data_IF_163854178604
#
_entry.id   IF_163854178604
#
_cell.length_a   1.000
_cell.length_b   1.000
_cell.length_c   1.000
_cell.angle_alpha   90.00
_cell.angle_beta   90.00
_cell.angle_gamma   90.00
#
_symmetry.space_group_name_H-M   'P 1'
#
loop_
_entity.id
_entity.type
_entity.pdbx_description
1 polymer ?
#
# COMPACT_ATOMS: atom_id res chain seq x y z
N UNK A 1 20.61 43.54 -63.34
CA UNK A 1 19.09 43.68 -62.98
C UNK A 1 19.16 42.35 -61.65
N UNK A 2 18.76 42.44 -60.21
CA UNK A 2 19.39 41.68 -59.25
C UNK A 2 17.74 40.59 -59.05
N UNK A 3 18.89 39.23 -59.14
CA UNK A 3 17.94 37.97 -58.61
C UNK A 3 16.86 38.09 -57.77
N UNK A 4 15.49 37.94 -58.32
CA UNK A 4 14.80 38.33 -57.08
C UNK A 4 14.57 36.66 -56.15
N UNK A 5 15.40 35.47 -56.54
CA UNK A 5 15.27 34.40 -55.39
C UNK A 5 16.49 34.84 -54.64
N UNK A 6 17.01 36.01 -54.52
CA UNK A 6 18.06 36.08 -53.41
C UNK A 6 17.90 36.81 -52.34
N UNK A 7 16.58 37.67 -52.56
CA UNK A 7 15.37 38.34 -51.66
C UNK A 7 14.88 37.33 -50.78
N UNK A 8 14.40 36.34 -51.48
CA UNK A 8 13.17 35.19 -50.52
C UNK A 8 14.09 34.63 -49.32
N UNK A 9 15.34 33.97 -49.72
CA UNK A 9 16.01 33.26 -48.97
C UNK A 9 16.20 34.16 -47.36
N UNK A 10 16.48 36.08 -47.55
CA UNK A 10 16.84 36.60 -46.74
C UNK A 10 15.83 36.67 -45.58
N UNK A 11 14.59 36.49 -46.15
CA UNK A 11 12.84 37.18 -45.55
C UNK A 11 12.58 35.41 -44.29
N UNK A 12 13.25 34.69 -44.50
CA UNK A 12 13.12 33.57 -43.79
C UNK A 12 14.35 32.74 -42.65
N UNK A 13 14.46 33.90 -41.74
CA UNK A 13 15.09 33.74 -41.00
C UNK A 13 14.16 33.02 -40.16
N UNK A 14 15.16 31.43 -39.96
CA UNK A 14 14.44 30.47 -38.98
C UNK A 14 14.18 30.86 -37.79
N UNK A 15 12.64 31.44 -37.42
CA UNK A 15 12.94 31.53 -35.94
C UNK A 15 12.69 30.68 -35.04
N UNK A 16 14.51 29.86 -34.45
CA UNK A 16 14.72 29.21 -34.03
C UNK A 16 13.37 29.42 -32.52
N UNK A 17 12.94 28.71 -32.25
CA UNK A 17 12.00 28.50 -30.80
C UNK A 17 12.95 28.81 -29.90
N UNK A 18 13.40 29.59 -29.14
CA UNK A 18 14.50 29.73 -28.35
C UNK A 18 12.86 28.82 -27.22
N UNK A 19 13.92 27.63 -27.00
CA UNK A 19 13.62 26.86 -25.83
C UNK A 19 13.05 27.13 -24.41
N UNK A 20 12.09 27.91 -24.82
CA UNK A 20 11.26 27.94 -23.53
C UNK A 20 11.86 27.62 -21.91
N UNK A 21 12.26 28.38 -21.41
CA UNK A 21 13.27 28.27 -20.51
C UNK A 21 12.14 27.70 -19.26
N UNK A 22 12.17 26.69 -18.92
CA UNK A 22 10.70 26.17 -18.20
C UNK A 22 10.97 26.86 -16.58
N UNK A 23 10.22 27.37 -16.56
CA UNK A 23 10.09 28.56 -15.40
C UNK A 23 9.80 27.89 -14.49
N UNK A 24 10.42 28.56 -13.23
CA UNK A 24 10.28 27.49 -12.02
C UNK A 24 9.10 27.78 -11.54
N UNK A 25 7.99 28.15 -12.33
CA UNK A 25 6.47 28.02 -11.78
C UNK A 25 5.43 26.56 -12.66
N UNK A 26 6.54 25.95 -13.23
CA UNK A 26 5.88 24.34 -13.92
C UNK A 26 7.19 23.70 -13.00
N UNK A 27 8.17 24.04 -12.62
CA UNK A 27 8.36 23.06 -11.37
C UNK A 27 7.84 22.82 -10.08
N UNK A 28 7.11 23.84 -9.91
CA UNK A 28 6.25 23.92 -8.25
C UNK A 28 4.94 23.59 -8.59
N UNK A 29 4.24 23.61 -10.14
CA UNK A 29 2.77 23.28 -10.21
C UNK A 29 3.32 21.54 -10.36
N UNK A 30 4.02 20.99 -11.08
CA UNK A 30 4.31 19.50 -10.74
C UNK A 30 4.86 19.03 -9.72
N UNK A 31 5.77 20.16 -9.15
CA UNK A 31 5.44 19.30 -7.95
C UNK A 31 4.39 19.43 -6.56
N UNK A 32 3.25 20.24 -6.35
CA UNK A 32 2.48 20.60 -6.36
C UNK A 32 0.96 19.27 -6.79
N UNK A 33 1.30 19.19 -7.84
CA UNK A 33 0.48 17.76 -8.45
C UNK A 33 1.05 16.78 -7.82
N UNK A 34 1.87 16.32 -7.74
CA UNK A 34 3.07 15.28 -7.12
C UNK A 34 2.45 14.92 -5.88
N UNK A 35 2.84 16.09 -5.08
CA UNK A 35 2.39 15.86 -3.36
C UNK A 35 1.21 15.71 -3.76
N UNK A 36 -0.09 15.96 -4.22
CA UNK A 36 -1.07 16.39 -4.06
C UNK A 36 -1.69 14.01 -4.58
N UNK A 37 -1.18 13.94 -5.39
CA UNK A 37 -1.16 12.46 -5.66
C UNK A 37 -0.89 11.79 -4.61
N UNK A 38 0.58 11.92 -3.95
CA UNK A 38 0.94 11.09 -2.99
C UNK A 38 0.13 11.22 -1.96
N UNK A 39 -0.72 12.53 -1.49
CA UNK A 39 -1.21 12.61 -0.17
C UNK A 39 -2.55 11.97 -0.39
N UNK A 40 -3.25 11.73 -1.46
CA UNK A 40 -4.67 11.18 -1.78
C UNK A 40 -4.09 9.50 -2.21
N UNK A 41 -2.92 9.42 -2.69
CA UNK A 41 -2.79 8.21 -2.66
C UNK A 41 -2.49 7.56 -1.14
N UNK A 42 -1.78 7.97 -0.53
CA UNK A 42 -1.48 7.65 1.16
C UNK A 42 -2.62 7.71 1.66
N UNK A 43 -3.45 8.61 1.60
CA UNK A 43 -4.80 8.77 2.26
C UNK A 43 -5.22 7.23 1.82
N UNK A 44 -5.74 6.93 0.28
CA UNK A 44 -6.25 5.74 0.15
C UNK A 44 -5.96 4.64 0.40
N UNK A 45 -4.32 4.32 -0.10
CA UNK A 45 -3.83 3.39 1.18
C UNK A 45 -4.23 2.83 2.52
N UNK A 46 -4.25 4.26 3.25
CA UNK A 46 -4.53 3.81 4.97
C UNK A 46 -5.43 3.62 4.97
N UNK A 47 -6.17 4.06 4.27
CA UNK A 47 -8.04 3.87 4.15
C UNK A 47 -8.27 2.14 4.05
N UNK A 48 -8.03 1.79 2.40
CA UNK A 48 -7.65 0.48 2.22
C UNK A 48 -7.15 -0.34 3.55
N UNK A 49 -5.84 -0.22 3.77
CA UNK A 49 -5.34 -1.16 5.26
C UNK A 49 -6.44 -1.39 6.09
N UNK A 50 -7.07 0.51 6.52
CA UNK A 50 -8.47 -0.04 8.14
C UNK A 50 -9.57 -0.38 7.56
N UNK A 51 -10.35 -0.51 6.11
CA UNK A 51 -11.28 -0.99 5.44
C UNK A 51 -11.38 -2.95 6.03
N UNK A 52 -10.15 -3.15 5.74
CA UNK A 52 -10.52 -5.02 6.64
C UNK A 52 -10.69 -5.17 7.80
N UNK A 53 -9.93 -3.89 8.44
CA UNK A 53 -9.87 -3.82 9.72
C UNK A 53 -11.37 -3.93 10.57
N UNK A 54 -12.24 -2.79 10.04
CA UNK A 54 -13.52 -2.46 10.24
C UNK A 54 -14.55 -3.86 10.05
N UNK A 55 -13.85 -4.35 8.58
CA UNK A 55 -15.21 -5.53 8.57
C UNK A 55 -15.07 -6.89 9.36
N UNK A 56 -14.13 -7.16 9.76
CA UNK A 56 -13.48 -7.96 10.40
C UNK A 56 -13.87 -7.61 12.30
N UNK A 57 -14.08 -6.59 12.58
CA UNK A 57 -14.95 -6.22 13.81
C UNK A 57 -16.18 -6.03 13.44
N UNK A 58 -17.37 -5.93 12.46
CA UNK A 58 -18.22 -6.03 12.19
C UNK A 58 -18.54 -7.81 12.27
N UNK A 59 -18.19 -8.47 11.76
CA UNK A 59 -17.97 -10.24 11.54
C UNK A 59 -17.53 -10.60 12.90
N UNK A 60 -16.98 -10.40 13.92
CA UNK A 60 -17.13 -10.54 15.44
C UNK A 60 -18.68 -10.61 15.87
N UNK A 61 -18.94 -9.86 15.78
CA UNK A 61 -20.52 -9.20 16.56
C UNK A 61 -21.15 -10.00 15.69
N UNK A 62 -21.75 -10.88 14.43
CA UNK A 62 -22.46 -11.75 14.10
C UNK A 62 -22.74 -13.08 14.85
N UNK A 63 -23.65 -13.31 15.35
CA UNK A 63 -24.38 -14.74 15.69
C UNK A 63 -24.80 -15.66 14.44
N UNK A 64 -24.39 -15.26 13.36
CA UNK A 64 -24.37 -16.22 11.94
C UNK A 64 -23.25 -16.31 11.65
N UNK A 65 -23.05 -17.15 12.24
CA UNK A 65 -21.41 -18.12 11.89
C UNK A 65 -20.91 -18.45 10.53
N UNK A 66 -22.09 -19.10 10.30
CA UNK A 66 -21.65 -19.43 8.11
C UNK A 66 -21.92 -18.74 7.21
N UNK A 67 -22.71 -17.80 7.55
CA UNK A 67 -22.52 -16.70 6.80
C UNK A 67 -20.99 -15.39 7.03
N UNK A 68 -20.98 -15.32 7.83
CA UNK A 68 -19.66 -14.76 8.64
C UNK A 68 -18.19 -15.23 8.17
N UNK A 69 -18.09 -16.63 8.21
CA UNK A 69 -16.90 -17.26 7.74
C UNK A 69 -16.54 -17.62 6.67
N UNK A 70 -18.22 -17.34 5.86
CA UNK A 70 -18.38 -16.73 4.08
C UNK A 70 -17.50 -15.45 3.41
N UNK A 71 -18.24 -14.84 4.20
CA UNK A 71 -17.55 -13.32 4.31
C UNK A 71 -15.91 -13.04 4.60
N UNK A 72 -15.59 -13.97 5.93
CA UNK A 72 -14.23 -14.18 6.33
C UNK A 72 -12.87 -14.49 5.04
N UNK A 73 -14.18 -15.51 4.40
CA UNK A 73 -13.16 -16.69 3.19
C UNK A 73 -13.10 -15.47 1.71
N UNK A 74 -13.58 -14.42 1.71
CA UNK A 74 -13.50 -13.85 0.62
C UNK A 74 -12.71 -12.55 0.93
N UNK A 75 -12.62 -12.30 2.09
CA UNK A 75 -11.80 -11.00 2.52
C UNK A 75 -10.49 -11.83 2.14
N UNK A 76 -9.90 -12.92 2.41
CA UNK A 76 -8.70 -13.55 2.78
C UNK A 76 -7.92 -13.68 1.62
N UNK A 77 -8.02 -12.87 0.06
CA UNK A 77 -7.47 -12.68 -0.95
C UNK A 77 -6.69 -11.26 -0.68
N UNK A 78 -7.42 -10.52 -0.03
CA UNK A 78 -6.98 -8.85 0.53
C UNK A 78 -5.81 -8.80 1.69
N UNK A 79 -5.84 -9.98 2.28
CA UNK A 79 -4.65 -9.95 3.06
C UNK A 79 -3.31 -9.97 2.29
N UNK A 80 -2.48 -9.44 2.61
CA UNK A 80 -1.09 -9.30 2.11
C UNK A 80 -0.19 -10.42 2.39
N UNK A 81 -0.85 -11.04 3.62
CA UNK A 81 -0.05 -12.14 3.75
C UNK A 81 -1.11 -13.00 3.67
N UNK A 82 -0.89 -14.52 3.04
CA UNK A 82 -1.69 -15.59 2.57
C UNK A 82 -1.78 -15.97 4.17
N UNK A 83 -3.32 -16.73 4.72
CA UNK A 83 -3.07 -16.71 5.53
C UNK A 83 -2.74 -18.57 5.19
N UNK A 84 -2.23 -19.26 6.80
CA UNK A 84 -2.13 -20.68 6.60
C UNK A 84 -3.07 -20.88 5.79
N UNK A 85 -2.38 -22.30 5.01
CA UNK A 85 -3.68 -23.25 4.40
C UNK A 85 -5.03 -23.83 5.12
N UNK A 86 -4.14 -23.57 6.56
CA UNK A 86 -5.34 -24.71 7.48
C UNK A 86 -6.46 -23.55 7.92
N UNK A 87 -6.27 -22.32 7.60
CA UNK A 87 -7.41 -21.41 7.83
C UNK A 87 -8.66 -21.71 6.81
N UNK A 88 -7.98 -22.15 5.73
CA UNK A 88 -9.43 -22.01 4.47
C UNK A 88 -10.30 -23.29 4.88
N UNK A 89 -9.42 -24.52 5.51
CA UNK A 89 -9.99 -25.53 6.13
C UNK A 89 -10.80 -25.77 7.08
N UNK A 90 -10.87 -24.59 7.96
CA UNK A 90 -11.19 -24.29 9.01
C UNK A 90 -12.36 -23.35 8.76
N UNK A 91 -12.32 -22.36 7.93
CA UNK A 91 -13.07 -21.27 7.43
C UNK A 91 -14.42 -22.53 6.27
N UNK A 92 -13.64 -23.37 5.49
CA UNK A 92 -14.81 -23.89 4.88
C UNK A 92 -15.43 -25.17 6.29
N UNK A 93 -15.05 -25.69 6.57
CA UNK A 93 -15.64 -26.70 7.88
C UNK A 93 -16.81 -25.46 8.48
N UNK A 94 -16.29 -24.45 9.11
CA UNK A 94 -17.12 -23.18 9.62
C UNK A 94 -18.35 -22.88 8.61
N UNK A 95 -17.88 -22.81 7.17
CA UNK A 95 -19.29 -22.49 6.10
C UNK A 95 -19.89 -23.85 6.10
N UNK A 96 -19.69 -25.25 5.62
CA UNK A 96 -20.28 -26.20 5.23
C UNK A 96 -20.80 -27.42 6.69
N UNK A 97 -19.76 -27.09 7.26
CA UNK A 97 -19.65 -27.95 8.46
C UNK A 97 -21.48 -27.91 9.60
N UNK A 98 -21.54 -28.89 10.41
CA UNK A 98 -22.04 -28.93 11.42
C UNK A 98 -22.48 -27.76 12.33
N UNK A 99 -23.54 -27.17 12.88
CA UNK A 99 -23.47 -26.18 13.97
C UNK A 99 -22.04 -27.22 15.07
N UNK A 100 -20.81 -26.01 16.01
CA UNK A 100 -20.30 -27.26 16.79
C UNK A 100 -20.62 -25.88 17.35
N UNK A 101 -20.87 -26.27 18.54
CA UNK A 101 -20.78 -25.78 20.48
C UNK A 101 -19.58 -24.15 19.99
N UNK A 102 -18.34 -25.02 19.91
CA UNK A 102 -17.45 -24.34 19.69
C UNK A 102 -17.06 -23.29 18.42
N UNK A 103 -17.96 -23.27 17.43
CA UNK A 103 -17.93 -22.59 16.17
C UNK A 103 -17.32 -21.09 16.75
N UNK A 104 -18.15 -20.58 17.67
CA UNK A 104 -18.13 -18.75 18.27
C UNK A 104 -16.41 -18.72 18.05
N UNK A 105 -16.01 -19.35 19.32
CA UNK A 105 -14.46 -19.11 20.01
C UNK A 105 -13.76 -19.47 18.86
N UNK A 106 -13.67 -20.61 18.13
CA UNK A 106 -12.96 -20.82 16.56
C UNK A 106 -13.04 -19.59 15.68
N UNK A 107 -13.94 -19.03 15.29
CA UNK A 107 -14.12 -17.63 14.46
C UNK A 107 -13.79 -16.64 15.24
N UNK A 108 -13.79 -16.39 16.35
CA UNK A 108 -13.40 -15.38 17.01
C UNK A 108 -11.70 -15.27 17.21
N UNK A 109 -11.21 -16.59 17.73
CA UNK A 109 -9.37 -16.63 17.40
C UNK A 109 -9.03 -16.46 15.78
N UNK A 110 -9.86 -16.73 14.78
CA UNK A 110 -9.20 -17.16 13.57
C UNK A 110 -9.34 -15.53 13.14
N UNK A 111 -10.84 -14.33 13.31
CA UNK A 111 -10.66 -13.41 13.39
C UNK A 111 -9.50 -12.59 14.17
N UNK A 112 -9.24 -12.74 15.75
CA UNK A 112 -8.01 -11.98 15.91
C UNK A 112 -6.59 -12.31 15.55
N UNK A 113 -6.31 -13.83 15.13
CA UNK A 113 -4.97 -14.37 13.87
C UNK A 113 -5.10 -12.90 12.60
N UNK A 114 -6.12 -13.13 12.19
CA UNK A 114 -6.40 -11.99 10.94
C UNK A 114 -6.38 -10.66 11.45
N UNK A 115 -6.58 -9.82 12.29
CA UNK A 115 -5.97 -9.01 13.25
C UNK A 115 -4.53 -8.51 13.02
N UNK A 116 -3.67 -9.94 13.67
CA UNK A 116 -2.48 -9.70 13.65
C UNK A 116 -1.93 -9.91 12.57
N UNK A 117 -2.11 -10.21 11.50
CA UNK A 117 -1.48 -10.13 9.95
C UNK A 117 -1.86 -9.56 9.53
N UNK A 118 -2.80 -8.84 9.51
CA UNK A 118 -2.98 -7.07 9.17
C UNK A 118 -2.15 -6.21 9.72
N UNK A 119 -1.66 -6.42 10.72
CA UNK A 119 -0.93 -5.41 11.81
C UNK A 119 0.89 -5.77 11.02
N UNK A 120 1.00 -4.37 10.31
CA UNK A 120 2.13 -4.68 10.23
C UNK A 120 3.03 -4.18 11.49
N UNK A 121 3.87 -5.53 11.78
CA UNK A 121 4.81 -5.99 13.00
C UNK A 121 5.39 -4.47 12.93
N UNK A 122 5.65 -3.53 13.71
CA UNK A 122 6.43 -2.79 14.35
C UNK A 122 7.65 -3.29 14.93
N UNK A 123 8.16 -4.36 14.53
CA UNK A 123 9.11 -4.87 15.54
C UNK A 123 10.37 -5.39 14.68
N UNK A 124 11.33 -4.44 15.02
CA UNK A 124 12.97 -4.61 14.72
C UNK A 124 13.46 -3.59 13.44
N UNK A 125 13.14 -2.45 14.08
CA UNK A 125 14.35 -1.16 13.92
C UNK A 125 15.14 -0.93 15.11
N UNK A 126 14.98 -1.03 16.14
CA UNK A 126 15.63 -0.87 17.19
C UNK A 126 17.12 -1.64 17.22
N UNK A 127 16.95 -3.02 17.08
CA UNK A 127 18.02 -4.02 16.97
C UNK A 127 18.86 -3.61 16.36
N UNK A 128 19.45 -3.19 15.33
CA UNK A 128 20.25 -2.88 14.33
C UNK A 128 21.03 -1.41 14.27
N UNK A 129 20.50 -0.40 15.28
CA UNK A 129 21.47 0.63 15.82
C UNK A 129 22.41 0.28 17.06
N UNK A 130 22.08 -0.99 18.15
CA UNK A 130 22.87 -1.54 19.00
C UNK A 130 23.91 -2.27 18.44
N UNK A 131 23.60 -3.34 17.38
CA UNK A 131 24.94 -3.82 16.64
C UNK A 131 26.04 -3.11 16.22
N UNK A 132 25.51 -1.83 15.46
CA UNK A 132 26.16 -1.04 14.93
C UNK A 132 27.37 -0.35 15.89
N UNK A 133 26.68 0.03 17.14
CA UNK A 133 27.36 1.00 17.97
C UNK A 133 28.60 0.08 18.86
N UNK A 134 28.73 -0.93 18.97
CA UNK A 134 29.51 -2.26 19.39
C UNK A 134 30.40 -2.44 18.76
N UNK A 135 30.28 -2.36 17.23
CA UNK A 135 31.25 -2.69 16.09
C UNK A 135 32.11 -1.43 15.97
N UNK A 136 31.86 -0.41 16.03
CA UNK A 136 32.76 0.92 16.14
C UNK A 136 34.03 1.41 17.27
N UNK A 137 32.96 0.95 18.62
CA UNK A 137 33.67 0.94 19.50
C UNK A 137 34.99 0.31 19.89
N UNK A 138 34.98 -0.98 19.32
CA UNK A 138 35.59 -1.61 19.10
C UNK A 138 37.16 -1.48 18.50
N UNK A 139 36.50 -0.74 17.11
CA UNK A 139 37.93 -0.30 16.22
C UNK A 139 38.87 0.67 16.88
N UNK A 140 38.74 1.17 17.97
CA UNK A 140 39.07 2.41 18.82
C UNK A 140 40.40 2.01 19.80
N UNK A 141 40.04 1.00 19.57
CA UNK A 141 41.65 0.52 21.13
C UNK A 141 42.81 -0.16 20.30
N UNK A 142 43.29 0.10 18.77
CA UNK A 142 44.48 -0.33 18.50
C UNK A 142 45.26 0.76 18.48
#
# INVERSE_FOLDING_TARGET
>A
MPDPTKDLADIVEPVIPLAATPSNDWLLLTGAALAGIAIVAGLYWHWRRRAPLRTLRRLRGRTDIQGAAGELAALLPQFRRAPEPLWLDELQRLRFGAPQQDAQAMFDELCQQALLSLTPRIARIKGRREAGVREIGASNRH
#
